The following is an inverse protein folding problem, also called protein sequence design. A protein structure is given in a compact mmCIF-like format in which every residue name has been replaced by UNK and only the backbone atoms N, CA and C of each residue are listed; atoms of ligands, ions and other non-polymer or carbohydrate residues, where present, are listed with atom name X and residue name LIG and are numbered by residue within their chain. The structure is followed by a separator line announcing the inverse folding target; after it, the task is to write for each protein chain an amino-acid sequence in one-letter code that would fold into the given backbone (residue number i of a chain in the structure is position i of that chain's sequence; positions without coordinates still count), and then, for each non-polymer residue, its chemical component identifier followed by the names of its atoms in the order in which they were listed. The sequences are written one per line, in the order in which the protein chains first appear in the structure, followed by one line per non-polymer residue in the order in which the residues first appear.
data_IF_547618084787
#
_entry.id   IF_547618084787
#
_cell.length_a   1.000
_cell.length_b   1.000
_cell.length_c   1.000
_cell.angle_alpha   90.00
_cell.angle_beta   90.00
_cell.angle_gamma   90.00
#
_symmetry.space_group_name_H-M   'P 1'
#
loop_
_entity.id
_entity.type
_entity.pdbx_description
1 polymer ?
#
# COMPACT_ATOMS: atom_id res chain seq x y z
N UNK A 1 -2.39 -17.72 -0.53
CA UNK A 1 -2.14 -16.35 -0.74
C UNK A 1 -0.82 -16.14 -1.31
N UNK A 2 -0.19 -16.09 -2.75
CA UNK A 2 1.21 -15.88 -3.50
C UNK A 2 1.82 -14.58 -3.23
N UNK A 3 1.69 -13.93 -1.98
CA UNK A 3 2.68 -13.20 -1.85
C UNK A 3 4.11 -13.23 -1.31
N UNK A 4 4.15 -14.49 -1.44
CA UNK A 4 5.58 -15.40 -1.93
C UNK A 4 6.31 -14.40 -2.75
N UNK A 5 7.58 -14.22 -1.39
CA UNK A 5 8.91 -14.21 -2.52
C UNK A 5 9.44 -13.09 -3.59
N UNK A 6 8.58 -12.49 -4.20
CA UNK A 6 8.88 -12.17 -5.58
C UNK A 6 8.07 -11.13 -5.73
N UNK A 7 8.28 -10.11 -4.78
CA UNK A 7 8.00 -8.47 -5.06
C UNK A 7 8.92 -7.68 -5.77
N UNK A 8 9.31 -7.58 -7.14
CA UNK A 8 9.99 -6.92 -7.81
C UNK A 8 10.58 -5.40 -7.26
N UNK A 9 10.08 -5.10 -6.27
CA UNK A 9 10.73 -4.43 -5.22
C UNK A 9 11.96 -4.39 -4.68
N UNK A 10 12.57 -3.56 -4.74
CA UNK A 10 14.33 -2.82 -5.13
C UNK A 10 14.64 -4.09 -3.76
N UNK A 11 15.51 -4.95 -3.69
CA UNK A 11 15.82 -5.25 -2.34
C UNK A 11 16.99 -4.45 -1.44
N UNK A 12 16.17 -3.55 -0.43
CA UNK A 12 16.95 -3.07 0.47
C UNK A 12 17.97 -3.97 1.32
N UNK A 13 18.79 -4.61 1.66
CA UNK A 13 19.65 -4.98 2.25
C UNK A 13 20.33 -6.55 2.10
N UNK A 14 21.69 -5.91 1.80
CA UNK A 14 22.48 -7.68 2.28
C UNK A 14 23.56 -7.13 3.46
N UNK A 15 23.21 -7.53 4.77
CA UNK A 15 23.86 -7.43 6.07
C UNK A 15 24.13 -8.50 6.71
N UNK A 16 25.31 -8.75 6.60
CA UNK A 16 25.81 -10.29 7.67
C UNK A 16 26.36 -9.11 9.24
N UNK A 17 25.55 -8.55 9.88
CA UNK A 17 25.15 -8.43 11.43
C UNK A 17 24.22 -8.83 11.86
N UNK A 18 23.87 -9.05 13.24
CA UNK A 18 22.81 -8.97 13.96
C UNK A 18 22.62 -8.26 14.69
N UNK A 19 22.53 -7.04 13.78
CA UNK A 19 21.70 -5.40 13.99
C UNK A 19 20.75 -5.60 14.58
N UNK A 20 20.07 -5.10 15.68
CA UNK A 20 18.83 -4.99 15.83
C UNK A 20 18.05 -4.61 15.09
N UNK A 21 16.95 -5.52 14.39
CA UNK A 21 16.05 -4.30 13.34
C UNK A 21 15.54 -2.92 14.16
N UNK A 22 14.96 -2.43 12.99
CA UNK A 22 14.14 -1.03 13.66
C UNK A 22 12.98 -0.92 12.75
N UNK A 23 11.98 -0.17 13.09
CA UNK A 23 11.16 0.52 12.23
C UNK A 23 10.55 1.89 12.72
N UNK A 24 10.50 2.41 11.59
CA UNK A 24 9.79 4.07 11.86
C UNK A 24 8.37 3.68 11.85
N UNK A 25 7.72 4.38 12.68
CA UNK A 25 6.21 4.35 12.85
C UNK A 25 5.28 6.05 12.86
N UNK A 26 4.62 6.43 11.76
CA UNK A 26 3.75 7.37 11.97
C UNK A 26 2.44 6.75 12.12
N UNK A 27 2.06 7.92 13.59
CA UNK A 27 0.37 7.36 13.48
C UNK A 27 -0.65 7.53 12.40
N UNK A 28 0.07 8.59 11.37
CA UNK A 28 -0.98 9.30 10.12
C UNK A 28 -2.62 10.18 11.25
N UNK A 29 -3.31 9.77 10.25
CA UNK A 29 -4.38 11.18 10.47
C UNK A 29 -6.03 10.13 10.65
N UNK A 30 -7.04 10.87 11.09
CA UNK A 30 -7.96 10.66 11.09
C UNK A 30 -8.54 9.18 11.83
N UNK A 31 -8.57 7.97 10.87
CA UNK A 31 -8.40 6.76 11.86
C UNK A 31 -7.32 5.71 12.07
N UNK A 32 -6.43 6.59 11.51
CA UNK A 32 -4.49 6.34 11.64
C UNK A 32 -4.08 6.07 13.27
N UNK A 33 -4.12 6.56 13.89
CA UNK A 33 -3.92 6.18 15.30
C UNK A 33 -5.00 5.27 15.95
N UNK A 34 -5.65 4.65 15.93
CA UNK A 34 -6.66 3.44 16.24
C UNK A 34 -6.01 2.46 15.70
N UNK A 35 -5.77 2.16 14.46
CA UNK A 35 -5.29 1.43 13.33
C UNK A 35 -3.64 1.07 14.04
N UNK A 36 -3.16 1.93 13.49
CA UNK A 36 -1.52 1.53 14.12
C UNK A 36 -1.18 0.72 15.51
N UNK A 37 -2.10 1.60 16.49
CA UNK A 37 -2.36 1.06 17.98
C UNK A 37 -2.09 -0.11 17.94
N UNK A 38 -3.66 -0.91 16.83
CA UNK A 38 -3.83 -2.05 16.77
C UNK A 38 -2.57 -3.14 16.22
N UNK A 39 -1.73 -2.39 15.50
CA UNK A 39 -0.79 -2.98 14.48
C UNK A 39 0.43 -3.30 15.41
N UNK A 40 0.46 -2.00 16.68
CA UNK A 40 1.59 -2.44 17.25
C UNK A 40 1.29 -3.28 18.32
N UNK A 41 0.08 -3.56 19.02
CA UNK A 41 -0.39 -4.93 19.84
C UNK A 41 -0.47 -5.98 19.45
N UNK A 42 -0.34 -6.21 17.97
CA UNK A 42 0.00 -7.15 17.65
C UNK A 42 1.18 -7.56 17.06
N UNK A 43 1.88 -6.65 16.56
CA UNK A 43 3.20 -6.67 16.70
C UNK A 43 4.38 -6.92 17.86
N UNK A 44 3.74 -6.30 18.93
CA UNK A 44 4.37 -6.97 20.57
C UNK A 44 4.12 -8.09 20.55
N UNK A 45 3.23 -8.58 20.03
CA UNK A 45 2.98 -10.03 20.83
C UNK A 45 3.46 -11.34 19.59
N UNK A 46 3.49 -10.36 18.71
CA UNK A 46 4.71 -11.61 17.90
C UNK A 46 5.94 -11.52 17.94
N UNK A 47 6.27 -10.38 18.30
CA UNK A 47 8.04 -10.43 19.47
C UNK A 47 7.84 -11.38 20.28
N UNK A 48 6.96 -10.78 21.29
CA UNK A 48 7.34 -11.56 22.75
C UNK A 48 7.03 -13.32 22.08
N UNK A 49 6.55 -13.37 21.54
CA UNK A 49 5.97 -14.74 20.86
C UNK A 49 7.65 -15.71 19.91
N UNK A 50 7.98 -14.78 19.73
CA UNK A 50 9.47 -15.42 18.59
C UNK A 50 10.27 -15.17 19.47
N UNK A 51 10.98 -14.06 20.42
CA UNK A 51 11.95 -13.65 21.16
C UNK A 51 13.10 -13.24 19.99
N UNK A 52 12.71 -12.74 19.34
CA UNK A 52 13.25 -11.59 18.02
C UNK A 52 13.18 -10.19 18.67
N UNK A 53 13.74 -8.98 18.81
CA UNK A 53 14.13 -8.09 18.76
C UNK A 53 13.95 -6.73 17.63
N UNK A 54 12.63 -6.63 18.12
CA UNK A 54 12.40 -5.11 16.50
C UNK A 54 12.60 -3.90 17.91
N UNK A 55 13.46 -3.21 17.00
CA UNK A 55 13.23 -1.57 17.92
C UNK A 55 12.00 -0.67 17.06
N UNK A 56 10.97 -0.40 18.04
CA UNK A 56 10.09 1.06 17.27
C UNK A 56 10.53 2.16 17.48
N UNK A 57 10.67 2.87 16.74
CA UNK A 57 10.96 4.74 16.98
C UNK A 57 9.83 5.16 16.33
N UNK A 58 8.40 5.86 17.02
CA UNK A 58 7.75 6.86 16.97
C UNK A 58 8.27 8.17 16.39
N UNK A 59 7.85 8.96 15.44
CA UNK A 59 8.02 9.81 15.00
C UNK A 59 7.27 10.80 16.39
N UNK A 60 8.06 12.61 16.14
CA UNK A 60 7.92 13.11 17.22
C UNK A 60 6.71 13.02 17.58
N UNK A 61 5.71 13.53 18.74
CA UNK A 61 4.54 14.25 18.63
C UNK A 61 4.26 15.69 18.14
N UNK A 62 4.84 16.17 17.81
CA UNK A 62 4.78 17.52 17.74
C UNK A 62 4.17 18.00 16.58
N UNK A 63 4.02 16.41 15.62
CA UNK A 63 3.59 16.29 14.25
C UNK A 63 2.04 16.64 14.75
N UNK A 64 1.42 16.14 15.58
CA UNK A 64 -0.08 16.17 16.23
C UNK A 64 -0.69 17.11 16.42
N UNK A 65 0.09 18.37 16.64
CA UNK A 65 -0.62 19.55 17.26
C UNK A 65 -1.50 19.99 15.84
N UNK A 66 -1.76 20.29 15.03
CA UNK A 66 -2.77 20.32 13.86
C UNK A 66 -3.96 19.37 13.86
N UNK A 67 -4.64 18.87 14.67
CA UNK A 67 -5.62 18.01 14.78
C UNK A 67 -6.15 17.40 13.34
N UNK A 68 -6.33 18.33 12.15
CA UNK A 68 -7.13 17.65 10.78
C UNK A 68 -6.26 17.54 9.82
N UNK A 69 -4.99 17.96 9.92
CA UNK A 69 -3.93 17.79 8.46
C UNK A 69 -2.46 17.26 8.84
N UNK A 70 -1.94 16.40 8.33
CA UNK A 70 -0.25 16.67 8.40
C UNK A 70 0.09 17.61 7.76
N UNK A 71 1.25 18.77 7.93
CA UNK A 71 1.92 19.13 7.44
C UNK A 71 3.52 18.56 7.16
N UNK A 72 4.59 18.78 6.49
CA UNK A 72 5.81 18.35 5.69
C UNK A 72 6.53 19.53 6.80
N UNK A 73 6.82 19.76 7.94
CA UNK A 73 7.33 20.03 8.39
C UNK A 73 8.84 19.71 8.64
N UNK A 74 10.04 20.38 9.10
CA UNK A 74 11.26 20.40 9.68
C UNK A 74 11.44 19.22 10.45
N UNK A 75 10.48 18.64 11.22
CA UNK A 75 10.35 18.10 12.54
C UNK A 75 10.34 16.45 11.26
N UNK A 76 9.18 16.70 10.56
CA UNK A 76 9.27 15.42 10.08
C UNK A 76 10.02 15.15 8.85
N UNK A 77 10.54 15.95 8.12
CA UNK A 77 11.94 15.80 7.06
C UNK A 77 12.72 15.56 7.74
N UNK A 78 13.36 15.84 8.97
CA UNK A 78 14.08 15.49 9.66
C UNK A 78 13.99 13.55 10.21
N UNK A 79 12.89 13.63 10.70
CA UNK A 79 12.70 12.17 11.05
C UNK A 79 12.52 10.81 9.86
N UNK A 80 11.86 11.76 8.78
CA UNK A 80 11.91 10.56 7.59
C UNK A 80 13.35 10.69 7.01
N UNK A 81 14.16 12.22 6.78
CA UNK A 81 15.54 11.83 6.55
C UNK A 81 16.82 10.74 7.35
N UNK A 82 16.43 11.17 8.72
CA UNK A 82 16.83 9.91 9.71
C UNK A 82 16.96 8.41 9.35
N UNK A 83 15.64 7.94 9.48
CA UNK A 83 15.10 6.60 9.11
C UNK A 83 15.42 6.32 7.77
N UNK A 84 15.67 7.03 6.47
CA UNK A 84 16.02 6.61 5.20
C UNK A 84 17.83 6.76 5.63
N UNK A 85 18.56 7.28 5.92
CA UNK A 85 19.73 7.16 5.56
C UNK A 85 20.32 6.09 6.89
N UNK A 86 19.46 5.13 7.83
CA UNK A 86 20.01 4.77 8.33
C UNK A 86 19.07 3.83 7.69
N UNK A 87 18.46 3.16 6.74
CA UNK A 87 17.64 2.61 5.98
C UNK A 87 16.27 1.86 6.88
N UNK A 88 15.71 2.69 7.56
CA UNK A 88 15.08 2.20 8.63
C UNK A 88 13.44 2.19 7.45
N UNK A 89 12.91 1.29 8.08
CA UNK A 89 11.76 1.07 7.14
C UNK A 89 10.58 1.35 7.84
N UNK A 90 9.57 2.99 6.93
CA UNK A 90 8.33 3.48 7.80
C UNK A 90 7.32 2.82 7.40
N UNK A 91 6.11 2.51 8.78
CA UNK A 91 5.19 2.03 8.89
C UNK A 91 4.29 3.24 9.35
N UNK A 92 3.06 3.76 8.41
CA UNK A 92 2.87 4.63 8.02
C UNK A 92 1.41 4.43 8.21
N UNK A 93 0.79 5.12 9.02
CA UNK A 93 -1.15 5.16 9.10
C UNK A 93 -1.21 6.25 7.82
N UNK A 94 -2.47 5.93 7.48
CA UNK A 94 -3.59 6.83 6.58
C UNK A 94 -2.90 8.21 6.89
N UNK A 95 -2.80 8.77 5.52
CA UNK A 95 -2.88 10.51 5.67
C UNK A 95 -3.74 11.02 4.54
N UNK A 96 -3.56 12.19 4.35
CA UNK A 96 -4.56 12.67 3.41
C UNK A 96 -3.84 14.32 2.92
N UNK A 97 -4.27 15.14 2.37
CA UNK A 97 -4.09 16.24 1.84
C UNK A 97 -2.48 16.45 1.13
N UNK A 98 -2.03 17.71 1.20
CA UNK A 98 -0.71 18.15 0.12
C UNK A 98 0.14 17.15 0.81
N UNK A 99 0.61 16.82 2.15
CA UNK A 99 1.28 16.13 2.65
C UNK A 99 2.24 15.02 2.05
N UNK A 100 1.12 13.81 1.77
CA UNK A 100 1.07 12.64 0.47
C UNK A 100 1.79 13.01 -0.35
N UNK A 101 1.75 14.32 -1.06
CA UNK A 101 2.61 14.35 -2.20
C UNK A 101 3.54 14.86 -1.51
N UNK A 102 3.76 16.12 -0.86
CA UNK A 102 5.11 16.32 -0.93
C UNK A 102 6.13 15.97 -0.03
N UNK A 103 5.89 14.54 0.83
CA UNK A 103 6.70 13.39 1.24
C UNK A 103 7.20 12.63 0.21
N UNK A 104 6.45 12.46 -0.63
CA UNK A 104 6.71 11.33 -2.09
C UNK A 104 7.78 12.16 -3.07
N UNK A 105 7.47 13.37 -2.89
CA UNK A 105 8.33 14.61 -3.63
C UNK A 105 9.69 14.75 -3.44
N UNK A 106 10.06 14.77 -1.99
CA UNK A 106 10.81 15.47 -1.04
C UNK A 106 11.62 13.87 -0.66
N UNK A 107 11.23 13.15 -0.58
CA UNK A 107 12.11 11.61 -0.44
C UNK A 107 12.11 10.57 -2.06
N UNK A 108 11.91 11.16 -3.15
CA UNK A 108 11.83 10.50 -4.43
C UNK A 108 10.80 9.18 -4.37
N UNK A 109 9.84 8.93 -3.48
CA UNK A 109 8.77 7.97 -3.43
C UNK A 109 8.49 7.36 -4.88
N UNK A 110 8.92 7.31 -6.21
CA UNK A 110 8.29 7.23 -6.81
C UNK A 110 7.37 6.40 -7.64
N UNK A 111 7.53 5.41 -6.63
CA UNK A 111 6.67 4.31 -7.21
C UNK A 111 5.90 3.83 -5.93
N UNK A 112 4.53 3.33 -6.31
CA UNK A 112 3.86 3.06 -5.18
C UNK A 112 3.16 1.46 -5.80
N UNK A 113 3.33 0.29 -5.29
CA UNK A 113 2.51 -0.89 -5.29
C UNK A 113 1.48 -0.98 -4.02
N UNK A 114 0.16 -1.17 -4.65
CA UNK A 114 -0.99 -2.06 -4.04
C UNK A 114 -0.95 -2.91 -4.32
N UNK A 115 -1.18 -4.28 -3.97
CA UNK A 115 -1.43 -5.50 -3.90
C UNK A 115 -3.23 -5.68 -4.24
N UNK A 116 -3.57 -6.48 -4.99
CA UNK A 116 -5.21 -6.30 -4.80
C UNK A 116 -5.17 -8.31 -5.00
N UNK A 117 -5.21 -8.69 -4.00
CA UNK A 117 -5.42 -10.38 -3.46
C UNK A 117 -6.48 -10.47 -2.20
N UNK A 118 -7.75 -10.44 -2.63
CA UNK A 118 -8.75 -10.96 -2.53
C UNK A 118 -8.77 -11.92 -1.04
N UNK A 119 -9.11 -11.80 0.17
CA UNK A 119 -8.65 -12.44 1.19
C UNK A 119 -9.91 -13.56 0.90
N UNK A 120 -9.62 -15.07 1.26
CA UNK A 120 -10.16 -15.92 1.36
C UNK A 120 -11.92 -15.94 2.14
N UNK A 121 -11.48 -16.01 3.56
CA UNK A 121 -12.19 -15.72 4.86
C UNK A 121 -13.21 -14.77 4.73
N UNK A 122 -13.09 -14.00 3.96
CA UNK A 122 -14.06 -12.15 3.79
C UNK A 122 -14.38 -12.13 2.49
N UNK A 123 -14.59 -13.61 1.54
CA UNK A 123 -15.13 -13.30 -0.03
C UNK A 123 -16.38 -12.99 -0.22
N UNK A 124 -17.29 -13.00 1.36
CA UNK A 124 -18.61 -12.75 1.17
C UNK A 124 -18.93 -11.21 1.42
N UNK A 125 -17.96 -10.64 1.78
CA UNK A 125 -17.98 -9.07 1.97
C UNK A 125 -17.78 -8.21 0.56
N UNK A 126 -16.97 -9.15 -0.49
CA UNK A 126 -17.10 -8.80 -1.76
C UNK A 126 -18.48 -8.16 -2.37
N UNK A 127 -18.53 -7.51 -3.72
CA UNK A 127 -19.48 -7.26 -4.18
C UNK A 127 -19.32 -8.25 -5.52
N UNK A 128 -18.25 -8.76 -5.68
CA UNK A 128 -17.78 -9.50 -6.93
C UNK A 128 -18.42 -11.20 -6.52
N UNK A 129 -18.87 -11.99 -7.91
CA UNK A 129 -19.18 -13.02 -7.45
C UNK A 129 -17.63 -14.24 -6.76
N UNK A 130 -17.97 -14.70 -6.40
CA UNK A 130 -16.74 -15.68 -5.77
C UNK A 130 -15.97 -16.21 -6.73
N UNK A 131 -16.00 -16.58 -8.32
CA UNK A 131 -15.47 -16.98 -8.76
C UNK A 131 -14.27 -16.42 -9.35
N UNK A 132 -14.86 -15.08 -9.33
CA UNK A 132 -13.88 -13.43 -9.87
C UNK A 132 -12.78 -13.13 -8.61
N UNK A 133 -13.17 -13.49 -7.40
CA UNK A 133 -12.12 -13.58 -6.81
C UNK A 133 -11.38 -14.54 -6.55
N UNK A 134 -11.78 -15.77 -6.20
CA UNK A 134 -10.51 -16.95 -6.14
C UNK A 134 -9.39 -16.71 -6.99
N UNK A 135 -9.54 -16.16 -8.45
CA UNK A 135 -8.28 -16.17 -8.82
C UNK A 135 -7.68 -14.78 -8.89
N UNK A 136 -7.84 -13.80 -8.34
CA UNK A 136 -7.90 -12.52 -8.46
C UNK A 136 -6.05 -12.27 -7.85
N UNK A 137 -5.21 -12.12 -8.14
CA UNK A 137 -3.86 -11.56 -7.28
C UNK A 137 -3.03 -10.74 -8.87
N UNK A 138 -3.43 -9.37 -8.29
CA UNK A 138 -3.47 -8.05 -9.24
C UNK A 138 -1.96 -7.45 -8.57
N UNK A 139 -1.09 -6.89 -8.95
CA UNK A 139 -0.28 -6.28 -8.57
C UNK A 139 -0.38 -4.66 -9.45
N UNK A 140 -1.08 -3.62 -8.74
CA UNK A 140 -1.17 -2.49 -9.35
C UNK A 140 0.24 -1.66 -8.61
N UNK A 141 0.63 -1.21 -9.86
CA UNK A 141 1.85 0.35 -9.66
C UNK A 141 1.66 1.21 -10.28
N UNK A 142 1.36 2.31 -9.84
CA UNK A 142 1.46 3.74 -9.93
C UNK A 142 2.69 4.67 -9.67
N UNK A 143 2.99 5.26 -10.55
CA UNK A 143 3.69 6.68 -10.29
C UNK A 143 3.56 7.40 -9.42
N UNK A 144 3.86 7.81 -9.15
CA UNK A 144 4.06 9.35 -7.53
C UNK A 144 4.75 10.17 -8.12
N UNK A 145 5.40 10.45 -9.38
CA UNK A 145 6.44 10.92 -9.40
C UNK A 145 5.85 12.05 -10.26
N UNK A 146 5.14 11.94 -11.12
CA UNK A 146 4.91 12.67 -12.25
C UNK A 146 3.08 13.64 -12.12
N UNK A 147 2.39 13.38 -13.57
CA UNK A 147 1.49 13.94 -13.64
C UNK A 147 0.45 15.15 -12.82
N UNK A 148 -0.67 15.26 -12.73
CA UNK A 148 -1.62 16.38 -12.09
C UNK A 148 -1.22 16.44 -10.85
N UNK A 149 -0.66 15.70 -9.95
CA UNK A 149 -0.93 15.40 -8.64
C UNK A 149 0.76 15.60 -8.49
N UNK A 150 1.54 16.14 -9.56
CA UNK A 150 2.90 16.46 -9.07
C UNK A 150 2.94 17.88 -10.10
N UNK A 151 2.02 18.36 -11.06
CA UNK A 151 2.52 19.18 -11.78
C UNK A 151 2.11 20.45 -10.79
N UNK A 152 2.34 21.79 -11.83
CA UNK A 152 2.03 22.96 -11.13
C UNK A 152 0.42 23.27 -11.26
N UNK A 153 0.29 24.31 -10.10
CA UNK A 153 -1.37 24.38 -10.35
C UNK A 153 -1.42 25.89 -9.51
N UNK A 154 -2.45 26.71 -10.04
CA UNK A 154 -3.34 28.04 -9.63
C UNK A 154 -4.17 28.42 -10.03
N UNK A 155 -4.29 30.01 -10.21
CA UNK A 155 -5.38 30.41 -10.43
C UNK A 155 -4.66 31.80 -11.38
N UNK A 156 -5.26 31.81 -12.83
CA UNK A 156 -4.90 33.08 -13.66
C UNK A 156 -5.99 33.40 -13.34
N UNK A 157 -5.77 34.87 -14.55
CA UNK A 157 -6.84 36.05 -14.97
C UNK A 157 -7.95 36.26 -13.43
N UNK A 158 -7.02 36.78 -12.73
CA UNK A 158 -7.79 37.07 -10.94
C UNK A 158 -8.74 36.46 -10.49
N UNK A 159 -8.64 35.01 -10.62
CA UNK A 159 -9.39 34.30 -10.52
C UNK A 159 -10.34 33.62 -11.56
N UNK A 160 -10.71 33.47 -12.19
CA UNK A 160 -11.58 33.12 -12.93
C UNK A 160 -10.70 31.78 -13.34
N UNK A 161 -9.72 31.85 -13.90
CA UNK A 161 -9.11 30.53 -14.15
C UNK A 161 -8.43 29.23 -13.19
N UNK A 162 -9.07 28.24 -13.20
CA UNK A 162 -8.17 27.30 -12.47
C UNK A 162 -7.45 26.57 -13.16
N UNK A 163 -6.03 26.49 -13.02
CA UNK A 163 -5.43 25.75 -13.96
C UNK A 163 -4.61 24.38 -12.82
N UNK A 164 -4.41 22.77 -13.88
CA UNK A 164 -3.32 22.03 -13.20
C UNK A 164 -2.33 21.29 -13.98
N UNK A 165 -1.62 21.51 -13.85
CA UNK A 165 -0.32 20.96 -14.69
C UNK A 165 -0.41 19.38 -14.96
N UNK A 166 -0.35 18.79 -15.90
CA UNK A 166 -0.03 16.91 -16.21
C UNK A 166 1.52 16.87 -16.85
N UNK A 167 2.52 16.98 -16.17
CA UNK A 167 3.91 16.84 -16.64
C UNK A 167 4.28 15.68 -16.22
N UNK A 168 5.32 15.01 -17.47
CA UNK A 168 5.95 13.69 -17.33
C UNK A 168 7.34 13.46 -18.22
N UNK A 169 8.27 13.22 -17.16
CA UNK A 169 9.77 13.23 -17.73
C UNK A 169 9.79 12.04 -18.23
N UNK A 170 10.36 11.58 -19.26
CA UNK A 170 10.81 10.25 -19.78
C UNK A 170 11.59 9.64 -18.56
N UNK A 171 12.62 9.86 -18.31
CA UNK A 171 13.15 9.07 -17.17
C UNK A 171 12.23 8.62 -15.51
N UNK A 172 11.19 9.52 -15.60
CA UNK A 172 10.40 8.90 -14.50
C UNK A 172 9.52 7.48 -15.04
N UNK A 173 8.72 8.01 -16.14
CA UNK A 173 7.95 6.86 -16.78
C UNK A 173 9.00 5.62 -16.68
N UNK A 174 9.99 5.69 -17.08
CA UNK A 174 10.96 4.52 -17.85
C UNK A 174 11.52 3.98 -16.33
N UNK A 175 11.36 4.89 -15.28
CA UNK A 175 11.86 4.14 -13.94
C UNK A 175 10.56 2.92 -13.86
N UNK A 176 9.41 3.99 -13.55
CA UNK A 176 8.05 3.08 -13.15
C UNK A 176 7.74 1.66 -13.89
N UNK A 177 7.96 1.89 -15.05
CA UNK A 177 7.69 0.52 -16.38
C UNK A 177 8.41 0.03 -15.81
N UNK A 178 10.23 0.31 -15.81
CA UNK A 178 11.26 -0.90 -15.97
C UNK A 178 10.60 -1.77 -14.60
N UNK A 179 10.41 -1.11 -13.11
CA UNK A 179 9.54 -2.09 -12.22
C UNK A 179 8.37 -2.74 -12.16
N UNK A 180 7.57 -2.52 -13.37
CA UNK A 180 6.50 -2.84 -13.69
C UNK A 180 7.10 -4.29 -14.50
N UNK A 181 7.73 -4.09 -15.30
CA UNK A 181 8.36 -5.47 -16.55
C UNK A 181 9.09 -6.36 -15.50
N UNK A 182 9.81 -5.86 -14.22
CA UNK A 182 10.86 -7.03 -13.54
C UNK A 182 9.74 -7.09 -12.19
N UNK A 183 8.23 -6.76 -12.20
CA UNK A 183 7.41 -7.44 -11.35
C UNK A 183 6.57 -8.43 -12.17
N UNK A 184 6.53 -7.77 -13.23
CA UNK A 184 5.58 -9.11 -13.76
C UNK A 184 6.40 -10.45 -14.54
N UNK A 185 8.12 -9.90 -15.08
CA UNK A 185 8.68 -11.29 -15.20
C UNK A 185 8.74 -11.92 -14.49
N UNK A 186 8.70 -11.90 -12.96
CA UNK A 186 8.70 -12.43 -11.93
C UNK A 186 7.50 -13.16 -11.28
N UNK A 187 6.11 -12.73 -11.88
CA UNK A 187 5.13 -13.12 -11.78
C UNK A 187 4.38 -14.01 -12.89
N UNK A 188 3.19 -13.55 -13.23
CA UNK A 188 2.48 -14.57 -14.37
C UNK A 188 3.21 -13.97 -15.71
N UNK A 189 4.13 -12.94 -15.93
CA UNK A 189 4.51 -12.52 -16.98
C UNK A 189 3.53 -11.71 -18.14
N UNK A 190 2.63 -10.81 -17.27
CA UNK A 190 1.52 -10.27 -18.06
C UNK A 190 1.75 -8.93 -17.36
N UNK A 191 1.99 -8.22 -18.31
CA UNK A 191 1.61 -6.19 -17.87
C UNK A 191 0.59 -5.58 -18.68
N UNK A 192 -0.32 -5.00 -17.81
CA UNK A 192 -1.42 -4.18 -18.56
C UNK A 192 -0.86 -2.80 -18.55
N UNK A 193 -0.61 -1.75 -19.17
CA UNK A 193 -0.31 -0.39 -18.94
C UNK A 193 -1.17 0.28 -19.56
N UNK A 194 -1.78 1.28 -18.32
CA UNK A 194 -3.63 1.98 -18.30
C UNK A 194 -2.71 3.61 -18.67
N UNK A 195 -3.15 4.19 -19.76
CA UNK A 195 -3.42 5.30 -20.09
C UNK A 195 -4.79 5.89 -20.79
N UNK A 196 -4.80 6.67 -21.16
CA UNK A 196 -5.94 7.66 -22.01
C UNK A 196 -5.48 8.26 -23.24
N UNK A 197 -5.32 7.59 -24.40
CA UNK A 197 -4.61 8.47 -25.39
C UNK A 197 -5.88 9.56 -26.17
N UNK A 198 -7.01 8.79 -25.99
CA UNK A 198 -8.00 9.48 -26.76
C UNK A 198 -7.70 11.10 -26.18
N UNK A 199 -8.09 11.38 -25.12
CA UNK A 199 -7.55 12.61 -23.65
C UNK A 199 -6.49 12.95 -23.50
N UNK A 200 -5.20 12.09 -23.61
CA UNK A 200 -4.12 12.82 -23.07
C UNK A 200 -3.22 11.96 -24.16
N UNK A 201 -3.11 12.25 -25.94
CA UNK A 201 -2.89 11.54 -26.83
C UNK A 201 -1.04 11.58 -26.23
N UNK A 202 -0.14 12.62 -25.87
CA UNK A 202 1.03 13.10 -25.86
C UNK A 202 1.72 11.74 -24.39
N UNK A 203 1.28 12.13 -23.49
CA UNK A 203 1.25 11.17 -22.39
C UNK A 203 1.33 9.74 -22.75
N UNK A 204 0.35 9.28 -23.05
CA UNK A 204 -0.21 7.86 -23.32
C UNK A 204 0.90 7.67 -24.74
N UNK A 205 1.31 8.12 -25.30
CA UNK A 205 2.53 7.85 -26.05
C UNK A 205 3.71 7.29 -26.09
N UNK A 206 4.04 8.62 -25.03
CA UNK A 206 5.48 8.07 -24.39
C UNK A 206 5.31 6.80 -23.63
N UNK A 207 4.41 6.55 -22.33
CA UNK A 207 4.29 5.18 -21.83
C UNK A 207 3.92 4.17 -22.52
N UNK A 208 3.28 4.16 -23.98
CA UNK A 208 3.28 3.04 -24.80
C UNK A 208 4.81 2.82 -25.27
N UNK A 209 5.38 3.81 -25.59
CA UNK A 209 6.64 3.34 -26.43
C UNK A 209 7.42 3.36 -25.15
N UNK A 210 7.74 3.90 -23.70
CA UNK A 210 8.59 3.46 -23.08
C UNK A 210 8.55 1.81 -22.42
N UNK A 211 7.08 1.59 -22.10
CA UNK A 211 6.95 -0.17 -22.19
C UNK A 211 7.52 -1.20 -23.16
N UNK A 212 7.32 -0.57 -24.73
CA UNK A 212 7.71 -1.20 -25.72
C UNK A 212 8.95 -1.40 -25.78
N UNK A 213 9.56 -0.33 -25.69
CA UNK A 213 11.35 -0.17 -25.73
C UNK A 213 12.07 -0.92 -24.49
N UNK A 214 11.16 -0.77 -24.02
CA UNK A 214 11.84 -1.20 -22.28
C UNK A 214 11.76 -2.91 -22.23
N UNK A 215 10.89 -3.31 -22.75
CA UNK A 215 10.45 -4.44 -22.66
C UNK A 215 11.00 -5.67 -23.86
N UNK A 216 12.66 -5.68 -23.10
CA UNK A 216 13.71 -6.71 -23.29
C UNK A 216 13.74 -8.31 -23.18
N UNK A 217 12.41 -8.61 -22.15
CA UNK A 217 12.55 -9.79 -20.86
C UNK A 217 10.81 -10.31 -22.06
N UNK A 218 10.82 -10.28 -22.98
CA UNK A 218 9.49 -10.80 -23.52
C UNK A 218 8.30 -10.92 -22.56
N UNK A 219 7.97 -9.94 -21.59
CA UNK A 219 6.89 -10.09 -20.86
C UNK A 219 5.33 -9.88 -21.99
N UNK A 220 4.58 -10.17 -21.79
CA UNK A 220 3.39 -9.83 -22.51
C UNK A 220 2.38 -8.51 -22.02
N UNK A 221 2.85 -7.36 -23.25
CA UNK A 221 2.22 -6.72 -23.19
C UNK A 221 0.56 -6.13 -23.18
N UNK A 222 -0.18 -5.37 -22.44
CA UNK A 222 -1.21 -5.56 -23.31
C UNK A 222 -1.67 -3.52 -22.58
N UNK A 223 -2.42 -2.98 -23.58
CA UNK A 223 -2.81 -1.54 -23.27
C UNK A 223 -4.07 -1.38 -23.00
N UNK A 224 -4.50 -0.65 -21.94
CA UNK A 224 -5.77 -0.23 -21.42
C UNK A 224 -6.01 1.05 -21.43
N UNK A 225 -7.70 1.61 -21.94
CA UNK A 225 -7.92 3.05 -21.48
C UNK A 225 -8.66 3.20 -19.86
N UNK A 226 -7.98 3.80 -19.12
CA UNK A 226 -7.95 3.72 -17.57
C UNK A 226 -9.58 3.79 -17.46
N UNK A 227 -10.97 4.42 -18.39
CA UNK A 227 -12.05 3.56 -18.01
C UNK A 227 -12.49 2.30 -17.79
N UNK A 228 -11.91 1.82 -19.09
CA UNK A 228 -11.96 0.20 -19.22
C UNK A 228 -11.67 -0.55 -18.47
N UNK A 229 -10.34 -0.09 -17.51
CA UNK A 229 -9.51 -0.34 -16.75
C UNK A 229 -10.28 -0.62 -15.40
N UNK A 230 -10.91 0.36 -14.80
CA UNK A 230 -11.67 0.62 -13.65
C UNK A 230 -12.59 -0.36 -13.96
N UNK A 231 -13.42 -0.58 -15.33
CA UNK A 231 -14.62 -1.59 -15.27
C UNK A 231 -14.58 -3.01 -15.06
N UNK A 232 -13.11 -3.00 -15.52
CA UNK A 232 -12.57 -4.54 -16.00
C UNK A 232 -12.17 -4.96 -14.73
N UNK A 233 -11.35 -3.98 -13.65
CA UNK A 233 -10.59 -4.43 -12.33
C UNK A 233 -11.63 -4.44 -11.39
N UNK A 234 -13.29 -3.67 -11.69
CA UNK A 234 -14.31 -3.57 -10.85
C UNK A 234 -15.21 -4.55 -10.98
N UNK A 235 -14.87 -5.55 -12.01
CA UNK A 235 -15.78 -7.08 -12.66
C UNK A 235 -14.88 -8.21 -12.89
N UNK A 236 -13.98 -8.33 -12.95
CA UNK A 236 -13.21 -9.06 -13.27
C UNK A 236 -11.60 -9.09 -13.08
N UNK A 237 -11.61 -8.75 -12.09
CA UNK A 237 -9.78 -8.43 -11.57
C UNK A 237 -8.96 -9.63 -11.82
N UNK A 238 -9.54 -10.71 -11.68
CA UNK A 238 -8.45 -12.18 -12.13
C UNK A 238 -7.97 -12.29 -13.26
N UNK A 239 -8.37 -11.07 -14.34
CA UNK A 239 -7.93 -11.41 -15.70
C UNK A 239 -6.64 -10.23 -15.87
N UNK A 240 -5.85 -10.12 -14.82
CA UNK A 240 -4.98 -8.87 -14.26
C UNK A 240 -3.88 -9.64 -13.58
N UNK A 241 -2.59 -9.48 -14.09
CA UNK A 241 -1.18 -10.22 -13.60
C UNK A 241 -0.82 -8.89 -12.70
N UNK A 242 0.02 -7.87 -13.52
CA UNK A 242 0.55 -6.41 -13.22
C UNK A 242 0.15 -5.56 -13.84
N UNK A 243 -0.43 -4.46 -13.22
CA UNK A 243 -1.23 -3.07 -13.95
C UNK A 243 0.11 -2.01 -13.52
N UNK A 244 0.26 -1.46 -14.41
CA UNK A 244 1.17 -0.08 -14.32
C UNK A 244 0.24 1.40 -14.80
N UNK A 245 0.71 2.47 -14.05
CA UNK A 245 -0.45 3.35 -14.70
C UNK A 245 0.07 4.96 -14.16
N UNK A 246 0.21 5.99 -14.86
CA UNK A 246 0.17 7.11 -14.34
C UNK A 246 -0.92 7.14 -13.02
N UNK A 247 -0.06 8.54 -12.67
CA UNK A 247 -0.59 8.58 -10.99
C UNK A 247 -1.83 9.13 -10.59
N UNK A 248 -2.70 9.98 -11.39
CA UNK A 248 -3.92 10.37 -10.90
C UNK A 248 -4.72 8.64 -11.35
N UNK A 249 -4.41 8.01 -12.59
CA UNK A 249 -4.97 6.88 -13.06
C UNK A 249 -5.19 5.99 -11.78
N UNK A 250 -3.42 5.31 -11.42
CA UNK A 250 -2.85 4.80 -10.46
C UNK A 250 -4.17 4.96 -9.25
N UNK A 251 -4.44 5.63 -8.73
CA UNK A 251 -4.94 6.21 -7.28
C UNK A 251 -6.45 5.84 -8.00
N UNK A 252 -7.14 6.15 -8.69
CA UNK A 252 -8.21 5.91 -9.07
C UNK A 252 -8.99 4.19 -8.86
N UNK A 253 -7.59 3.59 -9.82
CA UNK A 253 -7.66 2.11 -9.82
C UNK A 253 -7.64 1.21 -8.76
N UNK A 254 -6.27 1.84 -8.08
CA UNK A 254 -6.25 1.41 -6.22
C UNK A 254 -7.36 1.41 -5.81
N UNK A 255 -8.25 2.27 -5.21
CA UNK A 255 -10.13 2.42 -4.53
C UNK A 255 -10.72 1.42 -5.64
N UNK A 256 -10.79 1.57 -6.69
CA UNK A 256 -11.75 0.61 -7.81
C UNK A 256 -11.35 -1.00 -7.27
N UNK A 257 -9.90 -0.79 -6.86
CA UNK A 257 -10.06 -2.67 -6.60
C UNK A 257 -10.70 -2.90 -5.15
N UNK A 258 -10.54 -1.67 -4.25
CA UNK A 258 -10.94 -1.87 -2.83
C UNK A 258 -12.63 -3.13 -3.41
N UNK A 259 -12.78 -2.72 -4.64
CA UNK A 259 -14.57 -3.58 -4.74
C UNK A 259 -13.82 -5.09 -4.44
N UNK A 260 -12.56 -5.52 -4.88
CA UNK A 260 -12.71 -7.02 -5.01
C UNK A 260 -12.08 -7.22 -3.58
N UNK A 261 -11.79 -6.32 -2.86
CA UNK A 261 -10.91 -6.35 -1.41
C UNK A 261 -12.08 -6.73 -0.62
N UNK A 262 -13.56 -6.34 -0.40
CA UNK A 262 -14.84 -6.18 0.28
C UNK A 262 -14.90 -5.11 0.82
N UNK A 263 -13.57 -4.23 1.10
CA UNK A 263 -13.60 -2.91 1.53
C UNK A 263 -12.37 -2.45 1.30
N UNK A 264 -12.53 -1.02 1.47
CA UNK A 264 -11.22 -0.12 1.68
C UNK A 264 -10.46 -0.36 2.68
N UNK A 265 -10.44 -0.56 3.78
CA UNK A 265 -10.22 -0.89 5.16
C UNK A 265 -9.32 -2.27 5.14
N UNK A 266 -9.02 -3.07 3.88
CA UNK A 266 -8.64 -4.26 3.38
C UNK A 266 -7.26 -3.40 2.92
N UNK A 267 -7.32 -2.75 2.00
CA UNK A 267 -6.59 -2.22 1.16
C UNK A 267 -4.97 -1.49 1.79
N UNK A 268 -3.96 -2.20 1.39
CA UNK A 268 -2.54 -1.97 2.04
C UNK A 268 -1.90 -1.46 0.68
N UNK A 269 -0.44 -0.68 0.91
CA UNK A 269 0.22 0.06 0.09
C UNK A 269 1.99 0.29 0.49
N UNK A 270 2.49 -0.24 -0.40
CA UNK A 270 4.34 0.66 -0.56
C UNK A 270 4.34 1.32 -1.44
N UNK A 271 5.63 2.44 -0.40
CA UNK A 271 5.76 3.40 -1.48
C UNK A 271 7.64 3.51 -1.82
N UNK A 272 8.38 3.28 -2.93
CA UNK A 272 9.88 2.76 -2.54
C UNK A 272 10.39 4.20 -3.45
N UNK A 273 11.71 4.77 -2.89
CA UNK A 273 12.73 5.57 -3.86
C UNK A 273 13.54 4.32 -4.57
N UNK A 274 14.47 4.84 -5.36
CA UNK A 274 15.77 4.51 -5.78
C UNK A 274 16.69 4.25 -4.96
N UNK A 275 16.95 5.07 -3.76
CA UNK A 275 17.90 5.07 -2.40
C UNK A 275 17.81 4.10 -1.63
N UNK A 276 16.31 3.43 -1.82
CA UNK A 276 16.16 2.34 -0.44
C UNK A 276 15.31 2.84 0.19
N UNK A 277 14.53 4.14 0.59
CA UNK A 277 13.45 5.01 1.34
C UNK A 277 12.43 4.18 0.97
N UNK A 278 11.84 3.51 2.13
CA UNK A 278 10.20 2.28 2.15
C UNK A 278 9.46 3.11 3.21
N UNK A 279 8.36 3.24 2.73
CA UNK A 279 7.20 3.74 3.39
C UNK A 279 6.06 2.93 3.11
N UNK A 280 5.92 2.18 3.77
CA UNK A 280 4.58 1.00 4.34
C UNK A 280 3.38 1.86 4.58
N UNK A 281 2.30 2.01 3.64
CA UNK A 281 1.21 2.63 4.03
C UNK A 281 -0.39 1.52 3.95
N UNK A 282 -1.44 2.17 4.30
CA UNK A 282 -2.82 1.62 3.82
C UNK A 282 -2.77 2.45 2.43
N UNK A 283 -3.83 1.58 1.89
CA UNK A 283 -4.40 2.27 0.44
C UNK A 283 -5.47 3.34 0.53
N UNK A 284 -5.68 3.16 1.45
CA UNK A 284 -7.02 3.80 2.08
C UNK A 284 -6.62 5.54 2.88
N UNK A 285 -7.43 6.68 2.82
CA UNK A 285 -6.84 7.84 3.26
C UNK A 285 -7.12 8.30 4.79
N UNK A 286 -7.43 9.14 5.60
CA UNK A 286 -7.61 9.12 6.58
C UNK A 286 -8.76 9.17 7.36
N UNK A 287 -10.22 9.21 6.76
CA UNK A 287 -11.68 8.69 7.07
C UNK A 287 -11.89 9.46 7.94
N UNK A 288 -11.36 10.66 8.47
CA UNK A 288 -12.05 11.24 9.41
C UNK A 288 -13.69 11.31 10.16
N UNK A 289 -14.38 10.77 9.02
CA UNK A 289 -16.15 10.89 9.98
C UNK A 289 -15.60 9.72 10.53
N UNK A 290 -14.69 8.64 11.03
CA UNK A 290 -14.44 7.67 11.08
C UNK A 290 -13.95 7.57 12.61
N UNK A 291 -12.61 8.84 12.66
CA UNK A 291 -12.07 8.99 13.89
C UNK A 291 -12.72 8.76 15.15
N UNK A 292 -11.58 8.13 16.13
CA UNK A 292 -11.87 8.07 17.50
C UNK A 292 -13.59 7.21 17.59
N UNK A 293 -14.31 6.62 16.62
CA UNK A 293 -15.40 6.00 16.91
C UNK A 293 -15.11 4.08 17.40
N UNK A 294 -13.64 4.04 17.21
CA UNK A 294 -14.00 2.48 17.25
C UNK A 294 -14.05 1.49 16.46
N UNK A 295 -14.30 1.95 15.17
CA UNK A 295 -15.29 0.91 14.09
C UNK A 295 -14.21 0.95 13.06
N UNK A 296 -13.04 1.48 12.90
CA UNK A 296 -12.49 1.60 11.81
C UNK A 296 -11.89 0.08 11.63
N UNK A 297 -11.47 -0.58 10.60
CA UNK A 297 -10.75 -1.63 10.23
C UNK A 297 -9.41 -1.75 10.35
N UNK A 298 -8.86 -2.36 10.92
CA UNK A 298 -6.99 -2.42 11.29
C UNK A 298 -6.60 -3.65 10.24
N UNK A 299 -7.61 -4.42 9.34
CA UNK A 299 -6.65 -5.43 8.69
C UNK A 299 -5.55 -4.88 7.41
N UNK A 300 -5.98 -3.92 6.80
CA UNK A 300 -5.33 -3.08 5.98
C UNK A 300 -4.02 -2.93 6.51
N UNK A 301 -3.83 -2.56 7.51
CA UNK A 301 -2.87 -1.57 8.68
C UNK A 301 -1.88 -2.71 8.97
N UNK A 302 -2.69 -4.02 9.75
CA UNK A 302 -1.99 -5.43 9.60
C UNK A 302 -0.90 -5.97 8.73
N UNK A 303 -1.86 -5.98 7.22
CA UNK A 303 -1.23 -6.45 5.84
C UNK A 303 -0.03 -5.40 5.59
N UNK A 304 -0.21 -4.28 6.07
CA UNK A 304 0.81 -3.13 5.84
C UNK A 304 2.28 -3.69 6.53
N UNK A 305 2.03 -3.96 7.57
CA UNK A 305 3.12 -4.66 8.77
C UNK A 305 3.65 -5.98 7.85
N UNK A 306 2.63 -6.44 7.75
CA UNK A 306 3.04 -7.84 7.54
C UNK A 306 3.88 -7.39 5.99
N UNK A 307 3.82 -6.97 4.82
CA UNK A 307 4.90 -6.70 4.26
C UNK A 307 5.77 -5.85 4.69
N UNK A 308 5.79 -4.62 5.54
CA UNK A 308 7.24 -4.07 5.74
C UNK A 308 7.97 -5.62 6.78
N UNK A 309 7.55 -6.21 7.56
CA UNK A 309 8.45 -7.27 7.90
C UNK A 309 8.81 -8.07 7.09
N UNK A 310 8.06 -9.12 5.92
CA UNK A 310 8.53 -9.77 5.30
C UNK A 310 10.04 -9.13 4.16
N UNK A 311 9.48 -7.99 3.28
CA UNK A 311 10.35 -7.28 2.64
C UNK A 311 11.35 -6.40 3.09
N UNK A 312 11.28 -5.64 4.01
CA UNK A 312 12.49 -4.87 4.57
C UNK A 312 13.06 -5.52 5.08
N UNK A 313 12.42 -6.10 6.61
CA UNK A 313 12.84 -6.92 7.86
C UNK A 313 13.64 -8.45 7.59
N UNK A 314 13.02 -8.83 6.24
CA UNK A 314 13.16 -10.22 6.27
C UNK A 314 12.39 -11.71 7.45
N UNK A 315 11.73 -10.72 7.68
CA UNK A 315 11.01 -11.47 9.02
C UNK A 315 9.73 -11.81 7.91
N UNK A 316 9.97 -13.28 7.36
CA UNK A 316 8.50 -13.82 6.54
C UNK A 316 7.77 -14.40 7.24
N UNK A 317 8.55 -14.96 8.61
CA UNK A 317 8.57 -15.78 9.92
C UNK A 317 7.33 -15.08 10.35
N UNK A 318 7.51 -14.20 11.11
CA UNK A 318 6.82 -12.99 11.92
C UNK A 318 5.18 -12.21 11.05
N UNK A 319 5.58 -11.84 9.87
CA UNK A 319 4.37 -11.75 8.86
C UNK A 319 3.62 -13.55 8.41
N UNK A 320 3.96 -14.42 8.25
CA UNK A 320 3.38 -15.21 8.44
C UNK A 320 2.72 -15.82 9.89
N UNK A 321 2.84 -15.75 10.47
CA UNK A 321 2.46 -15.82 11.99
C UNK A 321 1.48 -14.92 12.42
N UNK A 322 1.71 -13.61 12.21
CA UNK A 322 0.63 -12.67 11.42
C UNK A 322 -0.85 -12.79 11.06
N UNK A 323 -0.31 -13.22 9.43
CA UNK A 323 -1.53 -13.46 8.54
C UNK A 323 -2.28 -14.10 9.05
N UNK A 324 -1.91 -15.75 9.37
CA UNK A 324 -2.38 -16.69 9.92
C UNK A 324 -3.85 -16.66 11.02
N UNK A 325 -2.56 -15.37 11.65
CA UNK A 325 -4.03 -14.97 13.21
C UNK A 325 -5.25 -14.15 12.68
N UNK A 326 -4.47 -13.08 11.30
CA UNK A 326 -5.81 -12.49 10.71
C UNK A 326 -6.71 -13.56 10.33
N UNK A 327 -6.38 -14.17 9.28
CA UNK A 327 -6.93 -15.46 8.87
C UNK A 327 -7.70 -16.35 10.24
N UNK A 328 -7.56 -16.70 11.02
CA UNK A 328 -8.22 -17.43 11.96
C UNK A 328 -8.79 -16.59 12.50
N UNK A 329 -9.06 -15.42 13.06
CA UNK A 329 -10.08 -14.55 13.52
C UNK A 329 -11.23 -14.22 12.46
N UNK A 330 -10.57 -14.10 11.31
CA UNK A 330 -12.01 -13.98 10.20
C UNK A 330 -12.77 -15.03 9.87
N UNK A 331 -11.85 -16.27 9.95
CA UNK A 331 -12.54 -17.53 9.97
C UNK A 331 -13.46 -17.94 10.96
N UNK A 332 -13.16 -17.39 12.64
CA UNK A 332 -14.36 -17.52 13.72
C UNK A 332 -15.31 -16.21 13.52
N UNK A 333 -15.25 -15.52 12.44
CA UNK A 333 -16.62 -14.47 11.94
C UNK A 333 -16.53 -13.30 12.72
N UNK A 334 -15.30 -13.10 13.36
CA UNK A 334 -15.52 -11.64 13.90
C UNK A 334 -14.51 -10.85 12.76
N UNK A 335 -15.77 -9.39 12.51
CA UNK A 335 -14.99 -8.55 11.35
C UNK A 335 -15.82 -7.64 11.90
N UNK A 336 -14.86 -6.42 11.37
CA UNK A 336 -15.67 -5.07 11.47
C UNK A 336 -16.81 -4.69 10.41
N UNK A 337 -17.30 -3.37 10.85
CA UNK A 337 -18.90 -3.49 10.10
C UNK A 337 -18.49 -3.44 8.87
N UNK A 338 -17.66 -2.96 8.21
CA UNK A 338 -17.42 -2.94 6.28
C UNK A 338 -17.38 -3.95 5.87
N UNK A 339 -16.69 -5.23 6.36
CA UNK A 339 -16.67 -6.37 6.07
C UNK A 339 -17.20 -7.31 6.69
N UNK A 340 -18.59 -7.38 7.66
CA UNK A 340 -19.36 -7.75 8.09
C UNK A 340 -20.28 -8.77 6.58
N UNK A 341 -20.50 -10.31 7.16
CA UNK A 341 -21.37 -10.82 6.09
C UNK A 341 -22.60 -11.29 7.25
N UNK A 342 -23.56 -12.38 6.69
CA UNK A 342 -24.55 -12.52 7.48
C UNK A 342 -24.44 -13.63 8.60
N UNK A 343 -23.41 -14.13 8.65
CA UNK A 343 -22.72 -14.57 9.73
C UNK A 343 -22.15 -14.04 10.91
N UNK A 344 -21.35 -12.94 10.51
CA UNK A 344 -20.68 -12.29 11.03
C UNK A 344 -21.03 -12.23 12.51
N UNK A 345 -19.55 -11.74 13.55
CA UNK A 345 -20.14 -11.42 14.76
C UNK A 345 -19.11 -10.05 14.48
N UNK A 346 -19.91 -8.68 14.74
CA UNK A 346 -19.42 -7.32 14.33
C UNK A 346 -18.24 -7.05 15.68
N UNK A 347 -17.45 -6.54 15.27
CA UNK A 347 -16.38 -6.51 16.87
C UNK A 347 -15.92 -4.80 16.58
N UNK A 348 -15.43 -4.10 17.10
CA UNK A 348 -14.55 -3.07 17.05
C UNK A 348 -13.14 -3.03 16.80
N UNK A 349 -12.95 -1.82 16.64
CA UNK A 349 -10.74 -1.85 15.85
C UNK A 349 -10.02 -2.40 16.91
N UNK A 350 -10.85 -1.98 18.46
CA UNK A 350 -9.43 -2.40 19.63
C UNK A 350 -9.94 -3.82 19.84
N UNK A 351 -11.11 -4.68 19.40
CA UNK A 351 -11.86 -5.94 19.92
C UNK A 351 -11.08 -6.81 18.48
N UNK A 352 -10.96 -6.33 17.22
CA UNK A 352 -10.62 -7.49 16.11
C UNK A 352 -9.27 -7.29 16.40
N UNK A 353 -8.18 -6.05 17.00
CA UNK A 353 -6.93 -5.81 17.40
C UNK A 353 -6.37 -6.95 18.42
N UNK A 354 -6.93 -7.49 19.41
CA UNK A 354 -6.91 -8.12 20.54
C UNK A 354 -6.89 -9.12 20.21
N UNK A 355 -8.08 -9.35 19.42
CA UNK A 355 -8.55 -11.46 19.44
C UNK A 355 -7.29 -11.77 18.04
N UNK A 356 -6.67 -10.72 17.47
CA UNK A 356 -5.52 -11.15 16.41
C UNK A 356 -4.09 -11.73 17.10
N UNK A 357 -3.77 -10.13 18.24
CA UNK A 357 -2.76 -10.29 19.08
C UNK A 357 -2.49 -11.86 19.58
N UNK A 358 -4.02 -11.71 20.17
CA UNK A 358 -4.79 -13.18 21.21
C UNK A 358 -4.15 -14.49 20.43
N UNK A 359 -4.49 -14.38 19.05
CA UNK A 359 -4.25 -15.67 18.45
C UNK A 359 -2.90 -15.67 17.96
N UNK A 360 -2.02 -14.82 17.55
CA UNK A 360 -0.50 -14.72 17.12
C UNK A 360 -0.22 -15.34 18.71
N UNK A 361 -0.22 -15.17 19.72
CA UNK A 361 0.49 -15.45 21.35
C UNK A 361 0.45 -16.66 21.40
N UNK A 362 -0.84 -17.19 20.73
CA UNK A 362 -1.06 -19.12 21.12
C UNK A 362 -0.18 -19.63 19.90
N UNK A 363 0.21 -19.53 19.38
CA UNK A 363 0.83 -19.88 18.02
C UNK A 363 2.17 -20.76 18.72
N UNK A 364 2.25 -21.74 19.05
CA UNK A 364 3.94 -22.07 19.29
C UNK A 364 4.77 -21.52 18.66
N UNK A 365 5.90 -21.39 19.69
CA UNK A 365 7.04 -20.65 18.98
C UNK A 365 7.87 -20.93 17.90
N UNK A 366 8.12 -19.86 16.32
CA UNK A 366 8.98 -20.87 15.47
C UNK A 366 9.95 -21.43 15.84
N UNK A 367 9.83 -22.74 15.31
CA UNK A 367 11.24 -23.91 15.44
C UNK A 367 12.42 -22.80 14.91
N UNK A 368 13.74 -22.74 15.68
CA UNK A 368 14.82 -21.89 15.06
C UNK A 368 15.55 -22.74 13.74
#
# INVERSE_FOLDING_TARGET
MRLSQHSGAPRPYSSGATLVQKIGVVLGEGVGPSIIEQAMIVLRAAIDTSGVPIEIEFAPDRIWSNRQQLELNDDFGQFYSRCFADQIPILHGPAGGRFVYELRAMFELDVKFTPIAPHPDIADASLLRPERLRAADVMLIRDNSGGLYQGDFGWRENGSVAYQEALYRRQQVQRVVSVALETAAQRDNRLTVVTKPGGLPTISAMWKETAEQLNVSGVELSFMEVDNACFQLGSAPQQFDVIVSPNMFGDVLGDTAAIALGSRGMSYSANFSRSGAAVYQTAHGAAHDLAGRNVANPVGQLLTLCWLLRHSLQRGDLASSIEQAIAQVLRGGYRTADIAGPDSSVVSTSDLGARIAAAVSAQPAPVR
#
